data_IF_731478921230
#
_entry.id   IF_731478921230
#
_cell.length_a   1.000
_cell.length_b   1.000
_cell.length_c   1.000
_cell.angle_alpha   90.00
_cell.angle_beta   90.00
_cell.angle_gamma   90.00
#
_symmetry.space_group_name_H-M   'P 1'
#
loop_
_entity.id
_entity.type
_entity.pdbx_description
1 polymer ?
#
# COMPACT_ATOMS: atom_id res chain seq x y z
N UNK A 1 -14.78 -1.04 -20.88
CA UNK A 1 -14.85 -0.71 -19.02
C UNK A 1 -14.83 0.75 -19.05
N UNK A 2 -15.09 1.22 -17.98
CA UNK A 2 -15.09 3.28 -17.77
C UNK A 2 -14.88 2.97 -16.36
N UNK A 3 -13.88 3.71 -15.82
CA UNK A 3 -14.13 3.92 -14.09
C UNK A 3 -14.38 5.59 -13.90
N UNK A 4 -15.04 5.58 -13.11
CA UNK A 4 -15.33 7.14 -12.65
C UNK A 4 -15.11 7.19 -10.89
N UNK A 5 -14.78 7.80 -10.40
CA UNK A 5 -14.60 8.44 -9.15
C UNK A 5 -15.50 9.31 -8.85
N UNK A 6 -17.14 8.79 -7.97
CA UNK A 6 -18.27 9.51 -7.33
C UNK A 6 -18.43 9.44 -5.87
N UNK A 7 -19.15 10.17 -5.34
CA UNK A 7 -19.63 10.02 -3.96
C UNK A 7 -20.85 9.64 -3.87
N UNK A 8 -21.57 8.74 -3.52
CA UNK A 8 -22.38 8.32 -3.45
C UNK A 8 -23.59 8.93 -2.72
N UNK A 9 -23.19 9.90 -1.81
CA UNK A 9 -23.35 10.74 -0.90
C UNK A 9 -24.48 11.88 -1.78
N UNK A 10 -23.38 12.05 -3.08
CA UNK A 10 -23.48 13.28 -4.05
C UNK A 10 -24.59 12.79 -5.41
N UNK A 11 -24.91 13.92 -5.93
CA UNK A 11 -25.90 12.98 -7.04
C UNK A 11 -24.84 12.87 -8.35
N UNK A 12 -24.97 11.54 -9.00
CA UNK A 12 -23.98 10.95 -9.56
C UNK A 12 -24.08 11.30 -11.12
N UNK A 13 -23.20 11.91 -11.48
CA UNK A 13 -22.93 12.60 -13.08
C UNK A 13 -23.12 11.73 -14.67
N UNK A 14 -24.50 10.89 -14.33
CA UNK A 14 -25.31 10.31 -15.39
C UNK A 14 -26.55 10.64 -15.18
N UNK A 15 -27.45 10.78 -16.63
CA UNK A 15 -28.49 11.26 -17.04
C UNK A 15 -29.23 9.66 -16.23
N UNK A 16 -30.44 10.14 -16.15
CA UNK A 16 -31.49 9.53 -15.51
C UNK A 16 -31.69 7.60 -16.80
N UNK A 17 -32.05 6.63 -16.43
CA UNK A 17 -32.38 5.93 -17.11
C UNK A 17 -31.46 5.42 -17.80
N UNK A 18 -29.71 5.72 -17.56
CA UNK A 18 -28.86 5.43 -18.54
C UNK A 18 -27.98 3.60 -18.42
N UNK A 19 -28.70 2.64 -17.45
CA UNK A 19 -27.88 1.82 -17.35
C UNK A 19 -29.28 0.77 -17.46
N UNK A 20 -28.62 -1.14 -17.84
CA UNK A 20 -29.41 -1.77 -18.39
C UNK A 20 -29.24 -2.48 -16.54
N UNK A 21 -28.58 -2.60 -15.84
CA UNK A 21 -27.75 -3.24 -14.21
C UNK A 21 -27.19 -2.15 -13.92
N UNK A 22 -27.78 -1.45 -12.33
CA UNK A 22 -27.18 -0.78 -11.50
C UNK A 22 -26.73 -1.92 -10.79
N UNK A 23 -25.62 -2.09 -9.52
CA UNK A 23 -24.84 -3.31 -8.91
C UNK A 23 -24.51 -2.27 -7.84
N UNK A 24 -24.94 -2.20 -6.43
CA UNK A 24 -24.48 -1.64 -5.44
C UNK A 24 -24.27 -3.03 -4.32
N UNK A 25 -22.66 -3.30 -3.98
CA UNK A 25 -22.58 -4.20 -3.09
C UNK A 25 -21.21 -4.22 -1.59
N UNK A 26 -21.95 -4.26 -0.66
CA UNK A 26 -21.52 -4.05 0.65
C UNK A 26 -21.00 -1.87 0.52
N UNK A 27 -21.81 -1.46 0.09
CA UNK A 27 -21.22 0.06 0.21
C UNK A 27 -22.61 0.71 0.95
N UNK A 28 -24.25 0.50 1.07
CA UNK A 28 -24.88 1.00 1.17
C UNK A 28 -24.95 1.56 3.00
N UNK A 29 -24.43 0.48 3.99
CA UNK A 29 -24.83 0.60 5.09
C UNK A 29 -23.44 1.75 5.62
N UNK A 30 -22.42 2.22 4.38
CA UNK A 30 -21.57 3.16 4.74
C UNK A 30 -21.90 4.36 4.18
N UNK A 31 -22.75 5.07 3.55
CA UNK A 31 -23.56 6.00 2.69
C UNK A 31 -24.26 6.74 3.89
N UNK A 32 -23.65 8.55 4.15
CA UNK A 32 -24.67 9.47 4.75
C UNK A 32 -25.59 9.21 3.85
N UNK A 33 -26.98 9.25 4.93
CA UNK A 33 -28.06 9.13 4.13
C UNK A 33 -28.41 8.30 3.27
N UNK A 34 -28.81 6.96 3.41
CA UNK A 34 -28.80 6.06 2.91
C UNK A 34 -30.22 5.99 1.86
N UNK A 35 -31.55 6.81 2.34
CA UNK A 35 -32.39 6.68 1.61
C UNK A 35 -32.17 7.48 0.21
N UNK A 36 -31.70 8.64 0.49
CA UNK A 36 -31.43 9.47 -0.35
C UNK A 36 -30.52 8.92 -1.65
N UNK A 37 -29.34 7.97 -1.12
CA UNK A 37 -28.15 7.64 -1.98
C UNK A 37 -28.68 6.04 -2.66
N UNK A 38 -29.78 5.48 -2.28
CA UNK A 38 -30.73 4.39 -2.84
C UNK A 38 -31.59 5.29 -4.12
N UNK A 39 -32.71 6.42 -3.88
CA UNK A 39 -32.84 7.36 -4.93
C UNK A 39 -31.62 7.63 -5.52
N UNK A 40 -30.65 8.13 -5.81
CA UNK A 40 -29.79 8.83 -6.80
C UNK A 40 -28.94 7.15 -7.44
N UNK A 41 -29.23 5.97 -6.95
CA UNK A 41 -29.03 4.70 -7.63
C UNK A 41 -29.63 4.39 -8.47
N UNK A 42 -30.80 4.42 -7.62
CA UNK A 42 -32.45 3.63 -8.72
C UNK A 42 -32.71 4.86 -10.11
N UNK A 43 -32.75 5.79 -9.73
CA UNK A 43 -33.10 6.87 -11.24
C UNK A 43 -32.08 6.59 -12.33
N UNK A 44 -31.07 5.66 -12.07
CA UNK A 44 -29.88 5.31 -13.04
C UNK A 44 -30.29 4.19 -14.24
N UNK A 45 -31.64 2.95 -13.63
CA UNK A 45 -31.85 2.20 -14.10
C UNK A 45 -32.85 2.80 -15.25
N UNK A 46 -32.66 1.83 -16.59
CA UNK A 46 -33.35 1.99 -17.90
C UNK A 46 -34.62 1.52 -16.99
N UNK A 47 -36.12 1.97 -17.74
CA UNK A 47 -37.24 1.01 -18.06
C UNK A 47 -36.68 -0.68 -18.02
N UNK A 48 -37.35 -1.16 -17.52
CA UNK A 48 -36.97 -2.82 -17.44
C UNK A 48 -35.64 -3.95 -17.18
N UNK A 49 -34.50 -2.81 -16.59
CA UNK A 49 -33.08 -2.63 -16.03
C UNK A 49 -33.42 -3.41 -14.45
N UNK A 50 -32.62 -3.68 -13.98
CA UNK A 50 -32.14 -4.33 -13.12
C UNK A 50 -31.64 -3.71 -11.68
N UNK A 51 -32.25 -3.40 -11.08
CA UNK A 51 -31.48 -2.74 -9.73
C UNK A 51 -30.63 -3.75 -8.56
N UNK A 52 -29.69 -4.20 -8.38
CA UNK A 52 -28.89 -5.17 -7.35
C UNK A 52 -28.45 -4.91 -6.34
N UNK A 53 -29.12 -4.77 -5.18
CA UNK A 53 -28.27 -4.18 -3.85
C UNK A 53 -27.95 -5.27 -3.12
N UNK A 54 -26.54 -5.96 -2.53
CA UNK A 54 -26.24 -6.43 -1.52
C UNK A 54 -25.72 -6.32 -0.53
N UNK A 55 -26.34 -6.64 0.70
CA UNK A 55 -25.96 -5.06 1.67
C UNK A 55 -25.96 -5.54 3.11
N UNK A 56 -25.38 -5.39 4.24
CA UNK A 56 -25.26 -5.66 5.33
C UNK A 56 -25.92 -5.29 6.65
N UNK A 57 -27.00 -6.20 7.25
CA UNK A 57 -27.14 -5.29 8.88
C UNK A 57 -26.56 -5.68 9.50
N UNK A 58 -25.78 -4.42 10.07
CA UNK A 58 -24.67 -4.74 10.46
C UNK A 58 -25.16 -4.69 12.30
N UNK A 59 -26.63 -4.44 12.66
CA UNK A 59 -27.16 -4.94 13.90
C UNK A 59 -27.53 -6.61 14.18
N UNK A 60 -28.55 -6.90 13.01
CA UNK A 60 -28.42 -8.10 13.13
C UNK A 60 -27.10 -9.09 13.55
N UNK A 61 -26.15 -8.62 12.29
CA UNK A 61 -24.73 -8.89 12.64
C UNK A 61 -24.13 -9.37 13.60
N UNK A 62 -24.08 -7.91 14.51
CA UNK A 62 -24.00 -8.09 16.18
C UNK A 62 -24.98 -8.35 17.06
N UNK A 63 -26.29 -8.72 17.37
CA UNK A 63 -27.00 -9.60 17.57
C UNK A 63 -26.86 -11.51 17.54
N UNK A 64 -26.40 -11.26 16.31
CA UNK A 64 -25.85 -13.17 15.96
C UNK A 64 -24.71 -13.50 16.72
N UNK A 65 -23.72 -12.36 16.75
CA UNK A 65 -22.24 -12.46 17.72
C UNK A 65 -22.06 -12.45 18.93
N UNK A 66 -21.25 -12.74 19.66
CA UNK A 66 -21.41 -12.63 21.13
C UNK A 66 -21.10 -11.44 21.75
N UNK A 67 -21.07 -11.28 23.14
CA UNK A 67 -20.99 -9.74 24.03
C UNK A 67 -20.17 -9.02 23.58
N UNK A 68 -19.07 -9.51 23.18
CA UNK A 68 -18.37 -8.56 22.92
C UNK A 68 -18.41 -8.11 21.26
N UNK A 69 -18.96 -8.73 20.26
CA UNK A 69 -19.34 -8.01 19.29
C UNK A 69 -20.43 -7.40 19.48
N UNK A 70 -21.79 -7.67 20.18
CA UNK A 70 -22.65 -6.68 20.53
C UNK A 70 -21.96 -5.15 20.66
N UNK A 71 -21.22 -5.10 22.26
CA UNK A 71 -21.11 -3.46 22.72
C UNK A 71 -20.01 -3.17 21.65
N UNK A 72 -18.41 -3.56 20.53
CA UNK A 72 -18.48 -3.03 19.54
C UNK A 72 -19.23 -2.47 18.64
N UNK A 73 -20.10 -3.32 17.99
CA UNK A 73 -20.78 -2.71 16.96
C UNK A 73 -21.87 -1.50 17.50
N UNK A 74 -22.66 -1.52 18.51
CA UNK A 74 -23.40 -0.62 19.07
C UNK A 74 -22.75 0.31 19.26
N UNK A 75 -21.40 0.54 19.61
CA UNK A 75 -20.67 1.69 19.83
C UNK A 75 -20.65 2.32 19.02
N UNK A 76 -20.21 1.63 17.41
CA UNK A 76 -20.21 2.25 16.01
C UNK A 76 -21.28 2.79 15.53
N UNK A 77 -22.16 1.85 15.74
CA UNK A 77 -24.09 2.65 15.27
C UNK A 77 -23.78 4.10 16.05
N UNK A 78 -23.49 4.51 17.11
CA UNK A 78 -23.36 5.68 17.84
C UNK A 78 -22.50 6.77 17.15
N UNK A 79 -21.59 6.23 16.66
CA UNK A 79 -20.55 6.95 16.12
C UNK A 79 -21.04 7.13 14.77
N UNK A 80 -21.52 6.38 14.04
CA UNK A 80 -21.79 6.18 12.42
C UNK A 80 -23.18 7.27 12.67
N UNK A 81 -23.94 7.11 13.57
CA UNK A 81 -25.34 8.20 13.42
C UNK A 81 -24.84 8.97 13.75
N UNK A 82 -23.89 9.34 13.96
CA UNK A 82 -23.33 11.15 14.00
C UNK A 82 -23.12 11.94 12.90
N UNK A 83 -22.81 10.94 11.97
CA UNK A 83 -22.56 10.98 10.70
C UNK A 83 -23.26 10.94 9.38
N UNK A 84 -24.52 10.72 10.12
CA UNK A 84 -25.56 10.28 9.46
C UNK A 84 -25.43 8.90 8.54
N UNK A 85 -24.96 7.86 9.23
CA UNK A 85 -24.78 6.66 8.59
C UNK A 85 -26.14 5.48 9.32
N UNK A 86 -26.11 4.98 8.77
CA UNK A 86 -27.12 3.81 9.54
C UNK A 86 -26.43 2.48 8.68
N UNK A 87 -25.76 1.51 10.08
CA UNK A 87 -25.22 0.29 10.10
C UNK A 87 -26.14 -0.66 9.83
N UNK A 88 -27.56 -0.68 9.77
CA UNK A 88 -28.68 -1.55 10.15
C UNK A 88 -29.30 -1.16 8.97
N UNK A 89 -28.81 -0.49 8.09
CA UNK A 89 -29.36 -0.18 6.22
C UNK A 89 -29.72 -1.15 5.64
N UNK A 90 -29.21 -2.05 5.82
CA UNK A 90 -29.30 -3.07 5.01
C UNK A 90 -30.78 -4.33 5.26
N UNK A 91 -31.28 -3.81 6.22
CA UNK A 91 -32.43 -4.60 6.79
C UNK A 91 -33.72 -3.24 5.85
N UNK A 92 -33.41 -2.23 5.92
CA UNK A 92 -34.48 -1.37 5.05
C UNK A 92 -34.94 -1.16 4.04
N UNK A 93 -33.57 -1.82 3.37
CA UNK A 93 -33.53 -1.98 1.62
C UNK A 93 -34.88 -1.57 0.91
N UNK A 94 -34.93 -3.68 1.16
CA UNK A 94 -36.32 -3.82 0.85
C UNK A 94 -37.45 -2.73 1.01
N UNK A 95 -38.06 -2.42 1.79
CA UNK A 95 -38.96 -1.58 2.08
C UNK A 95 -38.68 0.00 1.04
N UNK A 96 -37.90 0.19 1.49
CA UNK A 96 -37.26 1.46 0.74
C UNK A 96 -37.45 1.14 -0.63
N UNK A 97 -36.62 -0.02 -1.36
CA UNK A 97 -36.81 -0.09 -3.11
C UNK A 97 -38.83 -0.01 -3.30
N UNK A 98 -39.51 -0.54 -2.25
CA UNK A 98 -41.12 -1.04 -2.61
C UNK A 98 -41.85 0.44 -2.67
N UNK A 99 -41.23 1.53 -1.57
CA UNK A 99 -41.66 2.81 -1.28
C UNK A 99 -41.57 3.92 -2.23
N UNK A 100 -40.34 3.72 -3.41
CA UNK A 100 -40.10 4.16 -4.79
C UNK A 100 -40.93 3.73 -5.62
N UNK A 101 -41.61 2.86 -5.99
CA UNK A 101 -43.01 2.56 -6.65
C UNK A 101 -42.43 2.36 -8.43
N UNK A 102 -41.32 2.60 -8.44
CA UNK A 102 -40.63 2.60 -10.01
C UNK A 102 -40.13 0.96 -10.47
N UNK A 103 -40.13 0.02 -9.16
CA UNK A 103 -39.57 -1.51 -9.73
C UNK A 103 -41.34 -2.29 -9.09
N UNK A 104 -41.65 -3.44 -9.92
CA UNK A 104 -42.04 -3.86 -10.16
C UNK A 104 -41.80 -5.19 -9.91
N UNK A 105 -40.62 -5.85 -9.99
CA UNK A 105 -40.32 -7.58 -9.19
C UNK A 105 -39.69 -7.03 -8.26
N UNK A 106 -39.53 -7.30 -7.34
CA UNK A 106 -38.32 -6.55 -5.93
C UNK A 106 -38.42 -8.35 -5.51
N UNK A 107 -36.92 -8.91 -5.02
CA UNK A 107 -36.85 -10.19 -5.18
C UNK A 107 -35.93 -9.51 -3.60
N UNK A 108 -36.30 -10.61 -2.30
CA UNK A 108 -35.04 -9.85 -1.31
C UNK A 108 -35.03 -11.62 -0.77
N UNK A 109 -33.55 -11.60 -0.64
CA UNK A 109 -32.98 -12.58 0.49
C UNK A 109 -32.52 -12.83 1.29
N UNK A 110 -32.85 -12.73 2.54
CA UNK A 110 -32.34 -12.82 4.07
C UNK A 110 -31.33 -13.56 4.48
N UNK A 111 -30.07 -13.60 4.22
CA UNK A 111 -28.96 -14.54 4.86
C UNK A 111 -28.99 -14.26 6.38
N UNK A 112 -28.76 -15.31 7.28
CA UNK A 112 -28.62 -14.76 8.50
C UNK A 112 -27.14 -15.25 8.43
N UNK A 113 -25.62 -14.83 8.62
CA UNK A 113 -24.36 -14.90 8.72
C UNK A 113 -23.90 -15.81 9.83
N UNK A 114 -23.58 -16.95 9.88
CA UNK A 114 -23.02 -18.04 10.89
C UNK A 114 -21.59 -17.38 11.44
N UNK A 115 -21.61 -16.30 11.68
CA UNK A 115 -20.24 -16.00 12.17
C UNK A 115 -19.42 -17.10 13.54
N UNK A 116 -20.14 -17.44 13.72
CA UNK A 116 -19.28 -18.74 14.49
C UNK A 116 -19.22 -20.09 13.41
N UNK A 117 -19.41 -20.21 12.11
CA UNK A 117 -19.53 -21.32 11.40
C UNK A 117 -20.22 -22.66 11.80
N UNK A 118 -21.20 -22.06 12.42
CA UNK A 118 -22.28 -22.96 12.79
C UNK A 118 -23.50 -23.23 11.90
N UNK A 119 -23.30 -23.12 11.20
CA UNK A 119 -24.32 -23.64 10.15
C UNK A 119 -24.20 -25.04 9.61
N UNK A 120 -25.31 -25.30 9.49
CA UNK A 120 -25.20 -27.02 8.59
C UNK A 120 -24.90 -27.15 7.23
N UNK A 121 -24.74 -26.12 6.29
CA UNK A 121 -24.46 -25.58 5.16
C UNK A 121 -22.91 -24.98 5.01
N UNK A 122 -21.90 -26.01 4.58
CA UNK A 122 -20.52 -25.77 4.48
C UNK A 122 -19.95 -24.06 3.71
N UNK A 123 -20.79 -23.93 2.34
CA UNK A 123 -20.55 -22.52 1.60
C UNK A 123 -21.01 -21.40 2.52
N UNK A 124 -22.58 -21.80 3.79
CA UNK A 124 -22.78 -20.76 4.34
C UNK A 124 -21.56 -20.08 5.57
N UNK A 125 -20.88 -21.53 5.87
CA UNK A 125 -19.67 -21.77 6.66
C UNK A 125 -18.62 -20.71 6.58
N UNK A 126 -17.85 -21.28 5.49
CA UNK A 126 -16.93 -20.62 4.51
C UNK A 126 -17.16 -18.72 4.49
N UNK A 127 -18.54 -18.73 4.42
CA UNK A 127 -19.01 -17.38 3.98
C UNK A 127 -18.57 -16.93 5.59
N UNK A 128 -19.56 -17.15 6.55
CA UNK A 128 -19.47 -16.98 7.74
C UNK A 128 -18.18 -16.97 8.75
N UNK A 129 -16.89 -17.92 7.79
CA UNK A 129 -15.74 -17.28 8.44
C UNK A 129 -15.09 -16.33 7.76
N UNK A 130 -15.08 -15.76 6.20
CA UNK A 130 -14.55 -15.17 5.96
C UNK A 130 -15.39 -14.14 6.38
N UNK A 131 -15.99 -13.61 7.01
CA UNK A 131 -16.44 -11.99 7.10
C UNK A 131 -16.67 -12.22 8.39
N UNK A 132 -16.11 -12.78 9.86
CA UNK A 132 -15.83 -13.19 10.74
C UNK A 132 -14.54 -12.44 10.54
N UNK A 133 -13.77 -13.16 9.69
CA UNK A 133 -11.75 -12.66 9.97
C UNK A 133 -12.03 -11.27 9.30
N UNK A 134 -13.11 -10.70 8.14
CA UNK A 134 -12.50 -8.98 7.81
C UNK A 134 -13.72 -8.32 8.66
N UNK A 135 -14.41 -8.83 9.36
CA UNK A 135 -15.20 -7.90 10.66
C UNK A 135 -14.05 -8.31 11.84
N UNK A 136 -13.41 -8.79 12.25
CA UNK A 136 -12.19 -9.43 13.57
C UNK A 136 -11.09 -8.01 12.85
N UNK A 137 -10.63 -8.31 11.81
CA UNK A 137 -9.35 -7.33 11.51
C UNK A 137 -10.21 -5.56 11.63
N UNK A 138 -11.38 -5.58 11.01
CA UNK A 138 -12.16 -3.80 10.85
C UNK A 138 -11.82 -3.14 12.25
N UNK A 139 -12.55 -4.07 13.12
CA UNK A 139 -12.68 -3.58 14.14
C UNK A 139 -11.49 -3.65 15.33
N UNK A 140 -10.45 -4.63 15.07
CA UNK A 140 -8.93 -4.03 15.71
C UNK A 140 -8.47 -3.45 15.14
N UNK A 141 -8.57 -2.67 13.72
CA UNK A 141 -8.10 -1.32 13.36
C UNK A 141 -8.74 -0.64 13.98
N UNK A 142 -9.98 -0.46 13.99
CA UNK A 142 -10.73 0.69 14.29
C UNK A 142 -10.32 1.07 16.01
N UNK A 143 -10.49 -0.07 16.74
CA UNK A 143 -10.27 -0.19 18.48
C UNK A 143 -9.32 1.29 18.71
N UNK A 144 -8.07 0.97 18.07
CA UNK A 144 -6.83 1.81 18.32
C UNK A 144 -7.56 3.15 18.30
N UNK A 145 -8.14 3.73 17.40
CA UNK A 145 -8.66 5.26 16.95
C UNK A 145 -9.91 5.07 18.17
N UNK A 146 -10.54 4.42 18.93
CA UNK A 146 -11.74 4.18 19.73
C UNK A 146 -11.40 4.37 21.10
N UNK A 147 -10.10 3.98 21.35
CA UNK A 147 -9.30 3.28 22.76
C UNK A 147 -10.10 4.67 23.84
N UNK A 148 -9.84 5.89 23.55
CA UNK A 148 -10.00 7.33 24.35
C UNK A 148 -11.69 7.54 24.74
N UNK A 149 -12.30 6.37 23.71
CA UNK A 149 -14.04 6.63 24.08
C UNK A 149 -14.56 5.52 24.79
N UNK A 150 -13.70 4.80 25.59
CA UNK A 150 -13.41 3.46 26.24
C UNK A 150 -13.57 1.96 25.84
N UNK A 151 -13.46 1.99 25.25
CA UNK A 151 -13.03 0.58 24.30
C UNK A 151 -12.07 0.18 23.55
N UNK A 152 -11.47 -0.62 24.56
CA UNK A 152 -10.40 -1.46 24.72
C UNK A 152 -10.40 -2.71 23.82
N UNK A 153 -9.04 -3.12 23.58
CA UNK A 153 -8.60 -4.78 23.13
C UNK A 153 -9.26 -6.19 23.77
N UNK A 154 -9.52 -5.76 25.13
CA UNK A 154 -9.96 -6.37 26.08
C UNK A 154 -11.08 -7.00 26.08
N UNK A 155 -12.40 -6.41 24.79
CA UNK A 155 -13.13 -6.63 24.43
C UNK A 155 -13.60 -8.13 23.64
N UNK A 156 -12.44 -8.13 23.03
CA UNK A 156 -12.26 -9.32 21.87
C UNK A 156 -11.80 -10.67 22.56
N UNK A 157 -12.59 -11.79 22.70
CA UNK A 157 -12.42 -12.66 23.63
C UNK A 157 -11.41 -13.48 23.68
N UNK A 158 -10.10 -13.76 24.80
CA UNK A 158 -8.85 -13.85 24.83
C UNK A 158 -8.38 -15.43 23.65
N UNK A 159 -9.61 -15.63 23.00
CA UNK A 159 -9.86 -17.46 23.28
C UNK A 159 -9.04 -17.84 21.40
N UNK A 160 -8.83 -16.20 20.50
CA UNK A 160 -8.92 -16.73 19.19
C UNK A 160 -7.13 -16.04 18.78
N UNK A 161 -6.68 -15.38 19.65
CA UNK A 161 -5.52 -14.84 19.32
C UNK A 161 -4.74 -14.70 20.49
N UNK A 162 -3.30 -15.05 19.99
CA UNK A 162 -2.25 -15.11 21.83
C UNK A 162 -2.02 -13.83 22.03
N UNK A 163 -2.12 -13.21 22.78
CA UNK A 163 -2.19 -12.07 23.84
C UNK A 163 -0.33 -11.83 24.35
N UNK A 164 -0.12 -10.63 23.58
CA UNK A 164 1.16 -9.64 24.53
C UNK A 164 0.38 -8.86 24.65
N UNK A 165 0.64 -8.32 26.10
CA UNK A 165 0.51 -7.08 26.85
C UNK A 165 0.98 -5.44 26.74
N UNK A 166 -0.11 -4.75 25.89
CA UNK A 166 0.09 -3.34 25.57
C UNK A 166 0.05 -2.22 26.18
N UNK A 167 0.89 -1.55 26.75
CA UNK A 167 1.01 -0.21 27.78
C UNK A 167 0.61 0.89 26.92
N UNK A 168 -0.34 1.51 27.92
CA UNK A 168 -1.12 2.80 27.53
C UNK A 168 -0.20 3.79 26.98
N UNK A 169 -0.33 4.57 25.68
CA UNK A 169 0.14 5.71 25.31
C UNK A 169 -0.87 6.37 24.30
N UNK A 170 -1.14 7.25 24.54
CA UNK A 170 -1.64 8.06 23.24
C UNK A 170 -0.90 8.87 22.27
N UNK A 171 -0.97 8.75 21.15
CA UNK A 171 -0.20 9.65 19.99
C UNK A 171 -1.61 10.49 19.42
N UNK A 172 -1.39 11.60 19.16
CA UNK A 172 -2.31 12.69 18.14
C UNK A 172 -2.31 12.28 16.67
N UNK A 173 -3.70 11.95 16.75
CA UNK A 173 -4.44 11.52 15.41
C UNK A 173 -4.00 12.41 14.15
N UNK A 174 -2.50 12.50 13.47
CA UNK A 174 -1.92 12.50 12.08
C UNK A 174 -1.84 11.38 11.10
N UNK A 175 -2.85 10.99 10.88
CA UNK A 175 -3.10 9.99 9.63
C UNK A 175 -4.16 11.03 8.34
N UNK A 176 -3.51 11.87 8.14
CA UNK A 176 -4.00 12.75 7.07
C UNK A 176 -4.05 11.30 6.08
N UNK A 177 -5.08 10.56 5.53
CA UNK A 177 -5.50 10.26 4.32
C UNK A 177 -5.82 11.01 3.25
N UNK A 178 -4.79 11.15 2.18
CA UNK A 178 -5.01 11.73 1.34
C UNK A 178 -6.08 10.67 0.60
N UNK A 179 -7.35 10.82 0.19
CA UNK A 179 -8.31 10.25 -0.78
C UNK A 179 -8.40 10.90 -1.59
N UNK A 180 -7.20 10.16 -2.94
CA UNK A 180 -7.70 10.27 -4.23
C UNK A 180 -7.73 8.85 -4.57
N UNK A 181 -8.64 9.16 -6.06
CA UNK A 181 -9.21 7.39 -6.29
C UNK A 181 -9.53 6.22 -6.06
N UNK A 182 -9.90 6.68 -3.83
CA UNK A 182 -10.95 6.15 -3.70
C UNK A 182 -10.01 4.49 -2.92
N UNK A 183 -8.60 4.55 -3.02
CA UNK A 183 -7.76 3.66 -2.14
C UNK A 183 -7.15 4.25 -1.76
N UNK A 184 -7.44 3.93 -0.13
CA UNK A 184 -6.41 4.24 0.96
C UNK A 184 -4.85 4.20 0.66
N UNK A 185 -4.46 4.96 0.67
CA UNK A 185 -2.80 5.06 0.57
C UNK A 185 -2.42 5.36 1.50
N UNK A 186 -1.84 4.31 2.71
CA UNK A 186 -0.99 4.23 3.39
C UNK A 186 0.22 3.93 3.32
N UNK A 187 0.96 5.08 2.23
CA UNK A 187 2.37 5.13 2.52
C UNK A 187 2.56 6.09 3.64
N UNK A 188 3.77 6.82 4.04
CA UNK A 188 4.36 7.99 5.15
C UNK A 188 3.45 8.81 4.25
N UNK A 189 2.76 9.86 5.25
CA UNK A 189 2.02 11.13 4.82
C UNK A 189 2.83 11.30 3.69
N UNK A 190 2.44 12.04 2.28
CA UNK A 190 3.00 11.79 0.90
C UNK A 190 4.00 13.17 1.40
N UNK A 191 3.67 14.15 1.72
CA UNK A 191 4.22 14.94 2.31
C UNK A 191 6.14 14.89 2.85
N UNK A 192 5.53 13.97 4.10
CA UNK A 192 6.91 13.49 4.83
C UNK A 192 8.03 12.44 4.16
N UNK A 193 7.02 11.61 2.72
CA UNK A 193 8.21 10.74 2.07
C UNK A 193 9.41 11.50 1.30
N UNK A 194 8.73 12.50 0.78
CA UNK A 194 9.12 13.19 -0.49
C UNK A 194 10.15 14.08 0.16
N UNK A 195 10.51 14.56 1.43
CA UNK A 195 11.05 15.52 1.65
C UNK A 195 12.72 14.19 2.38
N UNK A 196 12.28 13.05 2.53
CA UNK A 196 13.36 11.82 2.70
C UNK A 196 13.69 10.88 1.79
N UNK A 197 13.13 11.38 0.60
CA UNK A 197 13.35 10.38 -1.02
C UNK A 197 14.30 12.00 -1.85
N UNK A 198 14.04 12.96 -1.61
CA UNK A 198 14.94 14.26 -1.89
C UNK A 198 16.13 14.07 -0.81
N UNK A 199 16.17 13.83 0.03
CA UNK A 199 17.53 13.87 1.21
C UNK A 199 18.39 12.44 1.03
N UNK A 200 17.45 11.22 0.62
CA UNK A 200 18.08 10.21 0.42
C UNK A 200 18.82 10.25 -0.88
N UNK A 201 18.72 10.69 -2.32
CA UNK A 201 18.73 10.94 -3.62
C UNK A 201 20.33 11.77 -3.14
N UNK A 202 19.91 13.02 -2.65
CA UNK A 202 20.79 13.95 -2.37
C UNK A 202 22.18 13.32 -1.87
N UNK A 203 22.23 12.45 -0.70
CA UNK A 203 23.31 11.91 0.25
C UNK A 203 24.03 10.88 -0.92
N UNK A 204 23.61 10.21 -1.67
CA UNK A 204 23.58 9.18 -2.72
C UNK A 204 24.73 9.82 -3.88
N UNK A 205 24.17 10.86 -4.60
CA UNK A 205 24.38 11.79 -5.33
C UNK A 205 26.05 12.44 -5.31
N UNK A 206 25.95 13.11 -3.84
CA UNK A 206 27.01 13.79 -3.10
C UNK A 206 28.00 12.72 -2.70
N UNK A 207 27.77 11.38 -2.54
CA UNK A 207 28.60 10.32 -2.62
C UNK A 207 29.47 9.98 -3.73
N UNK A 208 28.82 10.30 -4.86
CA UNK A 208 29.03 9.79 -6.68
C UNK A 208 29.51 11.29 -6.74
N UNK A 209 30.25 12.41 -6.03
CA UNK A 209 30.71 13.68 -6.48
C UNK A 209 29.70 14.05 -7.36
N UNK A 210 28.31 13.86 -6.94
CA UNK A 210 27.43 14.91 -7.84
C UNK A 210 26.59 14.09 -9.02
N UNK A 211 27.42 12.78 -8.97
CA UNK A 211 26.87 11.64 -10.34
C UNK A 211 25.56 11.38 -9.73
N UNK A 212 24.57 10.91 -10.86
CA UNK A 212 23.53 9.83 -11.06
C UNK A 212 23.93 8.07 -9.97
N UNK A 213 24.93 7.97 -10.35
CA UNK A 213 25.81 6.59 -9.67
C UNK A 213 27.40 6.44 -10.31
N UNK A 214 27.78 5.02 -10.19
CA UNK A 214 28.97 4.97 -10.31
C UNK A 214 29.22 4.61 -11.81
N UNK A 215 28.31 4.21 -12.62
CA UNK A 215 27.80 3.51 -13.66
C UNK A 215 28.92 4.77 -14.64
N UNK A 216 29.15 4.65 -15.91
CA UNK A 216 29.89 5.53 -17.16
C UNK A 216 28.70 6.30 -18.12
N UNK A 217 27.75 6.51 -17.32
CA UNK A 217 26.43 6.82 -18.01
C UNK A 217 26.81 8.41 -18.99
N UNK A 218 27.76 9.16 -18.62
CA UNK A 218 28.05 10.30 -18.60
C UNK A 218 28.90 10.26 -19.83
N UNK A 219 29.58 9.10 -20.26
CA UNK A 219 29.84 9.05 -21.92
C UNK A 219 29.15 8.51 -22.55
N UNK A 220 27.96 8.59 -22.44
CA UNK A 220 27.18 7.93 -23.08
C UNK A 220 26.60 9.12 -23.71
N UNK A 221 25.53 9.00 -24.82
CA UNK A 221 24.84 9.97 -25.45
C UNK A 221 22.97 9.10 -25.46
N UNK A 222 22.40 8.88 -24.60
CA UNK A 222 21.20 8.19 -24.17
C UNK A 222 19.96 8.84 -25.41
N UNK A 223 19.21 8.68 -26.12
CA UNK A 223 17.88 9.49 -26.58
C UNK A 223 16.85 9.23 -25.73
N UNK A 224 16.45 7.83 -24.77
CA UNK A 224 15.25 7.33 -24.08
C UNK A 224 16.07 6.93 -22.50
N UNK A 225 15.96 7.54 -21.80
CA UNK A 225 15.67 7.03 -20.19
C UNK A 225 14.37 6.36 -19.61
N UNK A 226 14.44 5.41 -19.21
CA UNK A 226 13.70 4.82 -17.68
C UNK A 226 14.19 4.97 -16.53
N UNK A 227 13.30 5.35 -15.57
CA UNK A 227 12.94 5.15 -14.16
C UNK A 227 11.94 4.31 -13.43
N UNK A 228 12.22 2.69 -13.37
CA UNK A 228 11.17 2.47 -12.41
C UNK A 228 11.54 2.21 -11.15
N UNK A 229 10.00 2.52 -10.89
CA UNK A 229 9.52 2.68 -9.56
C UNK A 229 10.43 4.25 -8.51
N UNK A 230 9.84 5.47 -9.29
CA UNK A 230 10.71 6.82 -9.49
C UNK A 230 10.14 7.43 -7.81
N UNK A 231 9.38 6.56 -7.17
CA UNK A 231 9.38 7.67 -6.40
C UNK A 231 8.74 9.22 -6.17
N UNK A 232 9.05 9.83 -5.87
CA UNK A 232 9.19 11.64 -6.08
C UNK A 232 9.50 12.04 -7.24
N UNK A 233 10.71 11.32 -7.99
CA UNK A 233 11.07 11.81 -9.24
C UNK A 233 12.58 12.18 -8.57
N UNK A 234 13.26 12.29 -8.15
CA UNK A 234 13.98 13.12 -7.72
C UNK A 234 15.65 12.45 -8.59
N UNK A 235 15.87 11.17 -8.80
CA UNK A 235 16.51 10.78 -9.67
C UNK A 235 16.27 10.95 -11.58
N UNK A 236 14.87 11.02 -11.81
CA UNK A 236 14.26 11.24 -12.99
C UNK A 236 14.18 12.79 -13.21
N UNK A 237 14.15 13.52 -12.18
CA UNK A 237 14.64 15.17 -12.49
C UNK A 237 16.33 15.31 -12.87
N UNK A 238 16.72 14.61 -12.23
CA UNK A 238 18.88 15.03 -12.39
C UNK A 238 18.71 14.34 -14.31
N UNK A 239 18.38 12.82 -13.71
CA UNK A 239 18.39 12.75 -15.13
C UNK A 239 18.49 13.64 -16.48
N UNK A 240 16.76 13.83 -16.33
CA UNK A 240 16.19 15.03 -17.17
C UNK A 240 17.06 16.03 -17.56
N UNK A 241 17.52 16.80 -16.46
CA UNK A 241 18.43 17.93 -16.28
C UNK A 241 20.04 17.58 -16.79
N UNK A 242 20.28 16.42 -17.07
CA UNK A 242 21.48 16.31 -17.31
C UNK A 242 21.53 15.57 -18.91
N UNK A 243 20.89 14.99 -19.18
CA UNK A 243 20.59 14.47 -20.34
C UNK A 243 19.47 15.56 -21.28
N UNK A 244 19.70 16.61 -21.30
CA UNK A 244 18.72 17.20 -21.88
C UNK A 244 17.95 17.02 -23.51
N UNK A 245 18.70 16.44 -23.91
CA UNK A 245 18.34 15.73 -25.36
C UNK A 245 17.87 14.23 -25.32
N UNK A 246 17.87 14.20 -23.98
CA UNK A 246 16.98 12.39 -23.69
C UNK A 246 15.68 12.62 -23.29
N UNK A 247 14.54 11.73 -24.08
CA UNK A 247 13.36 11.66 -23.53
C UNK A 247 14.06 10.92 -21.77
N UNK A 248 13.51 11.41 -20.55
CA UNK A 248 13.65 10.40 -19.42
C UNK A 248 11.85 10.26 -19.48
N UNK A 249 11.71 9.09 -18.88
CA UNK A 249 10.12 8.33 -18.42
C UNK A 249 10.47 7.64 -16.92
N UNK A 250 9.79 8.33 -16.34
CA UNK A 250 9.30 8.18 -14.63
C UNK A 250 8.46 7.10 -14.53
N UNK A 251 8.55 6.36 -13.88
CA UNK A 251 7.30 4.96 -13.97
C UNK A 251 7.23 5.14 -11.97
N UNK A 252 6.12 5.13 -11.68
CA UNK A 252 5.73 4.70 -10.39
C UNK A 252 4.32 4.38 -10.26
N UNK A 253 3.90 3.72 -9.30
CA UNK A 253 2.38 3.34 -9.09
C UNK A 253 1.50 4.86 -8.44
N UNK A 254 2.73 5.55 -7.24
CA UNK A 254 1.79 7.11 -6.68
C UNK A 254 2.45 8.11 -7.84
N UNK A 255 1.26 8.79 -7.18
CA UNK A 255 1.72 10.04 -9.20
C UNK A 255 2.94 11.13 -8.41
N UNK A 256 4.23 11.57 -9.11
CA UNK A 256 5.20 12.89 -8.44
C UNK A 256 4.05 13.89 -7.42
N UNK A 257 4.65 14.15 -6.83
CA UNK A 257 4.79 15.33 -5.88
C UNK A 257 4.52 16.66 -6.61
N UNK A 258 3.63 17.57 -6.63
CA UNK A 258 3.63 18.80 -7.36
C UNK A 258 4.77 19.94 -7.40
N UNK A 259 5.97 19.78 -8.22
CA UNK A 259 7.10 20.48 -8.58
C UNK A 259 7.46 20.29 -10.05
N UNK A 260 8.12 20.98 -10.21
CA UNK A 260 8.34 21.75 -12.01
C UNK A 260 9.37 20.56 -12.13
N UNK A 261 8.78 19.75 -13.18
CA UNK A 261 9.45 18.81 -14.23
C UNK A 261 10.26 19.61 -15.30
N UNK A 262 11.58 18.95 -15.63
CA UNK A 262 11.97 19.15 -17.10
C UNK A 262 10.94 18.62 -17.97
N UNK A 263 11.38 19.53 -18.81
CA UNK A 263 10.90 19.84 -20.64
C UNK A 263 10.59 18.23 -21.61
N UNK A 264 11.45 17.20 -21.05
CA UNK A 264 12.12 16.30 -21.45
C UNK A 264 11.59 15.32 -20.50
N UNK A 265 11.05 15.49 -19.45
CA UNK A 265 10.72 14.41 -18.44
C UNK A 265 9.06 14.16 -18.75
N UNK A 266 8.33 12.86 -18.65
CA UNK A 266 7.54 12.04 -18.32
C UNK A 266 7.08 11.50 -17.39
N UNK A 267 5.74 11.57 -16.69
CA UNK A 267 5.29 10.56 -15.68
C UNK A 267 4.99 9.38 -16.60
N UNK A 268 4.61 8.10 -15.97
CA UNK A 268 3.74 7.18 -16.29
C UNK A 268 3.32 6.20 -15.12
N UNK A 269 2.03 6.52 -14.64
CA UNK A 269 1.50 5.52 -13.60
C UNK A 269 1.42 4.37 -13.86
N UNK A 270 2.36 2.78 -13.07
CA UNK A 270 2.15 1.53 -13.89
C UNK A 270 2.84 1.13 -12.11
N UNK A 271 1.71 -0.11 -11.56
CA UNK A 271 2.51 -0.88 -10.88
C UNK A 271 3.51 -1.71 -11.53
N UNK A 272 4.32 -2.11 -11.32
CA UNK A 272 5.72 -2.97 -11.74
C UNK A 272 5.41 -4.61 -11.19
N UNK A 273 4.59 -4.60 -10.42
CA UNK A 273 3.68 -6.21 -10.40
C UNK A 273 2.83 -6.62 -11.23
N UNK A 274 2.10 -6.02 -12.05
CA UNK A 274 1.26 -6.48 -13.22
C UNK A 274 1.73 -5.97 -14.55
N UNK A 275 3.09 -5.17 -14.72
CA UNK A 275 3.70 -5.36 -16.22
C UNK A 275 3.47 -4.23 -16.28
N UNK A 276 4.62 -3.75 -17.55
CA UNK A 276 5.19 -2.95 -17.80
C UNK A 276 4.50 -2.66 -19.13
N UNK A 277 3.96 -1.95 -19.51
CA UNK A 277 3.26 -1.23 -21.22
C UNK A 277 4.22 -0.57 -22.06
N UNK A 278 5.70 -1.56 -22.15
CA UNK A 278 6.71 -0.74 -22.54
C UNK A 278 6.79 -1.72 -23.86
N UNK A 279 7.28 -1.26 -25.28
CA UNK A 279 7.67 -2.33 -26.16
C UNK A 279 9.25 -2.90 -25.62
N UNK A 280 9.92 -3.50 -26.29
CA UNK A 280 11.19 -4.20 -25.72
C UNK A 280 11.96 -3.73 -26.85
N UNK A 281 13.49 -3.66 -25.81
CA UNK A 281 14.16 -2.94 -26.73
C UNK A 281 14.23 -1.43 -26.65
N UNK A 282 13.07 -0.54 -25.96
CA UNK A 282 12.95 0.76 -26.20
C UNK A 282 13.76 1.64 -25.16
N UNK A 283 14.90 1.77 -24.52
CA UNK A 283 15.17 2.56 -23.97
C UNK A 283 16.96 2.42 -23.70
N UNK A 284 17.56 2.91 -23.87
CA UNK A 284 18.95 2.96 -23.91
C UNK A 284 19.58 2.85 -22.63
N UNK A 285 18.89 3.92 -21.52
CA UNK A 285 19.18 3.40 -19.76
C UNK A 285 18.12 2.38 -19.33
N UNK A 286 18.22 2.22 -18.65
CA UNK A 286 16.75 1.47 -17.56
C UNK A 286 17.40 1.55 -16.10
N UNK A 287 16.69 2.18 -15.44
CA UNK A 287 17.54 2.25 -14.05
C UNK A 287 15.88 1.95 -13.40
N UNK A 288 16.86 1.46 -12.15
CA UNK A 288 15.63 1.29 -10.85
C UNK A 288 16.66 1.52 -9.40
N UNK A 289 16.02 2.04 -8.92
CA UNK A 289 16.80 2.26 -7.42
C UNK A 289 15.58 2.28 -6.13
N UNK A 290 16.72 1.33 -5.75
CA UNK A 290 15.41 1.04 -3.74
C UNK A 290 13.81 0.17 -4.06
N UNK A 291 13.51 0.45 -5.14
CA UNK A 291 12.15 0.11 -5.19
C UNK A 291 11.63 -1.59 -4.58
N UNK A 292 12.77 -2.38 -4.86
CA UNK A 292 12.30 -3.98 -4.67
C UNK A 292 12.27 -3.89 -2.62
N UNK A 293 12.49 -3.04 -1.68
CA UNK A 293 12.16 -3.01 -0.53
C UNK A 293 10.60 -2.74 -0.30
N UNK A 294 10.13 -1.89 -1.67
CA UNK A 294 8.62 -1.15 -1.34
C UNK A 294 7.76 -2.29 -1.96
N UNK A 295 8.01 -2.95 -2.78
CA UNK A 295 6.87 -4.27 -3.27
C UNK A 295 7.11 -5.10 -2.44
N UNK A 296 7.43 -5.21 -1.19
CA UNK A 296 7.59 -6.46 -0.31
C UNK A 296 5.82 -5.82 0.41
N UNK A 297 5.42 -7.26 1.13
CA UNK A 297 3.64 -6.85 1.58
C UNK A 297 3.44 -6.22 2.93
N UNK A 298 4.91 -6.23 3.16
CA UNK A 298 5.26 -5.32 4.79
C UNK A 298 4.51 -3.93 4.06
N UNK A 299 4.54 -3.38 3.24
CA UNK A 299 4.32 -1.92 2.58
C UNK A 299 3.06 -1.84 1.89
N UNK A 300 2.34 -2.97 1.09
CA UNK A 300 1.21 -2.93 1.16
C UNK A 300 0.47 -3.23 2.54
N UNK A 301 0.50 -3.42 3.52
CA UNK A 301 0.04 -4.04 4.78
C UNK A 301 -0.83 -2.81 5.29
N UNK A 302 -0.81 -1.61 4.65
CA UNK A 302 -1.02 -0.38 5.50
C UNK A 302 -2.50 0.04 5.53
N UNK A 303 -2.82 -0.60 3.88
CA UNK A 303 -4.06 -0.34 3.70
C UNK A 303 -4.90 -1.05 3.74
N UNK A 304 -5.29 -1.39 4.89
CA UNK A 304 -6.34 -2.76 5.03
C UNK A 304 -5.79 -3.97 5.66
N UNK A 305 -5.64 -4.39 6.67
CA UNK A 305 -5.65 -6.02 7.07
C UNK A 305 -4.03 -6.80 6.57
N UNK A 306 -3.60 -7.41 7.60
CA UNK A 306 -2.72 -8.62 7.42
C UNK A 306 -3.83 -9.84 6.78
N UNK A 307 -4.89 -9.48 6.30
CA UNK A 307 -5.50 -10.64 5.20
C UNK A 307 -5.33 -10.12 4.10
N UNK A 308 -5.06 -9.83 3.44
CA UNK A 308 -5.11 -9.53 1.90
C UNK A 308 -3.63 -9.50 1.64
N UNK A 309 -2.31 -10.10 2.08
CA UNK A 309 -1.51 -10.16 2.16
C UNK A 309 -1.30 -11.85 1.01
N UNK A 310 -2.68 -12.17 1.24
CA UNK A 310 -2.44 -13.82 0.66
C UNK A 310 -3.19 -13.12 -0.59
N UNK A 311 -3.41 -12.32 -1.21
CA UNK A 311 -4.18 -11.98 -2.45
C UNK A 311 -3.25 -11.15 -3.37
N UNK A 312 -2.51 -10.20 -2.67
CA UNK A 312 -1.30 -9.30 -2.85
C UNK A 312 -0.46 -10.29 -3.63
N UNK A 313 -0.61 -10.27 -5.05
CA UNK A 313 0.50 -11.68 -5.85
C UNK A 313 1.79 -11.20 -5.62
N UNK A 314 2.43 -11.70 -4.69
CA UNK A 314 3.88 -11.60 -4.11
C UNK A 314 4.60 -11.25 -5.61
N UNK A 315 5.03 -10.28 -5.69
CA UNK A 315 6.21 -9.63 -7.37
C UNK A 315 7.17 -10.75 -6.69
N UNK A 316 7.61 -11.42 -7.17
CA UNK A 316 9.38 -12.47 -7.53
C UNK A 316 10.55 -10.74 -8.06
N UNK A 317 11.10 -10.04 -7.05
CA UNK A 317 12.27 -9.33 -7.54
C UNK A 317 12.84 -10.17 -8.35
N UNK A 318 13.23 -11.09 -8.49
CA UNK A 318 13.82 -11.76 -10.16
C UNK A 318 12.94 -11.26 -11.46
N UNK A 319 11.57 -11.58 -11.48
CA UNK A 319 10.45 -10.78 -12.32
C UNK A 319 10.21 -9.38 -12.82
N UNK A 320 10.10 -8.85 -12.02
CA UNK A 320 10.75 -7.14 -11.90
C UNK A 320 12.19 -6.58 -12.69
N UNK A 321 13.34 -7.62 -12.38
CA UNK A 321 14.53 -7.43 -13.17
C UNK A 321 14.42 -8.03 -14.63
N UNK A 322 13.95 -9.59 -15.13
CA UNK A 322 13.26 -9.79 -16.60
C UNK A 322 12.93 -8.65 -17.51
N UNK A 323 11.65 -8.12 -16.57
CA UNK A 323 11.16 -7.06 -16.86
C UNK A 323 11.58 -6.09 -17.12
N UNK A 324 13.02 -5.56 -16.46
CA UNK A 324 13.51 -4.29 -16.91
C UNK A 324 14.44 -4.70 -17.73
N UNK A 325 14.81 -5.87 -17.70
CA UNK A 325 15.98 -6.29 -18.85
C UNK A 325 15.29 -6.07 -20.64
N UNK A 326 14.27 -6.85 -20.29
CA UNK A 326 13.83 -6.57 -21.76
C UNK A 326 13.46 -5.39 -22.79
N UNK A 327 13.30 -4.17 -21.62
CA UNK A 327 13.62 -2.59 -21.78
C UNK A 327 14.57 -2.17 -22.62
N UNK A 328 15.64 -2.97 -22.11
CA UNK A 328 17.11 -2.29 -22.93
C UNK A 328 17.17 -2.89 -23.92
N UNK A 329 18.01 -1.44 -24.66
CA UNK A 329 18.39 -1.59 -26.30
C UNK A 329 19.63 -2.94 -26.52
N UNK A 330 19.95 -3.34 -27.78
CA UNK A 330 21.16 -3.60 -27.36
C UNK A 330 22.27 -2.62 -27.55
N UNK A 331 23.13 -2.61 -26.47
CA UNK A 331 24.32 -1.93 -26.44
C UNK A 331 23.48 -0.74 -25.47
N UNK A 332 22.59 -0.50 -24.42
CA UNK A 332 21.77 0.03 -23.49
C UNK A 332 22.67 -0.26 -22.06
N UNK A 333 22.25 -0.02 -21.08
CA UNK A 333 22.47 -0.37 -19.45
C UNK A 333 21.35 -0.50 -18.80
N UNK A 334 21.34 -1.60 -18.33
CA UNK A 334 20.31 -1.88 -17.01
C UNK A 334 21.46 -1.31 -15.54
N UNK A 335 20.83 -1.25 -14.75
CA UNK A 335 21.21 0.19 -13.72
C UNK A 335 20.42 -0.81 -12.61
N UNK A 336 20.84 -1.46 -11.74
CA UNK A 336 20.10 -1.73 -10.84
C UNK A 336 20.30 -1.11 -9.24
N UNK A 337 20.53 -0.80 -8.10
CA UNK A 337 20.64 -0.65 -7.22
C UNK A 337 19.92 -0.69 -5.94
N UNK A 338 20.33 -1.52 -5.17
CA UNK A 338 19.53 -2.08 -4.36
C UNK A 338 19.89 -2.10 -2.95
N UNK A 339 19.80 -1.91 -1.61
CA UNK A 339 19.87 -2.48 -0.31
C UNK A 339 19.97 -4.17 0.01
N UNK A 340 21.05 -4.40 0.24
CA UNK A 340 20.79 -6.06 0.85
C UNK A 340 20.86 -5.45 2.37
N UNK A 341 19.17 -6.25 2.91
CA UNK A 341 19.27 -5.77 4.26
C UNK A 341 20.24 -6.42 5.45
N UNK A 342 20.75 -7.96 5.02
CA UNK A 342 21.78 -8.33 6.14
C UNK A 342 22.96 -7.97 6.10
N UNK A 343 23.71 -6.71 5.11
CA UNK A 343 24.80 -6.32 5.00
C UNK A 343 24.48 -5.03 5.73
N UNK A 344 23.01 -4.55 5.96
CA UNK A 344 22.58 -2.88 6.70
C UNK A 344 22.54 -3.98 8.28
N UNK A 345 22.51 -4.74 8.50
CA UNK A 345 21.94 -5.77 9.71
C UNK A 345 23.18 -5.92 10.15
N UNK A 346 24.33 -5.57 9.95
CA UNK A 346 25.86 -5.94 10.50
C UNK A 346 26.31 -4.29 10.13
N UNK A 347 26.09 -3.50 9.69
CA UNK A 347 26.35 -2.21 9.70
C UNK A 347 25.64 -1.19 11.09
N UNK A 348 24.64 -1.83 11.01
CA UNK A 348 23.68 -1.01 11.91
C UNK A 348 23.71 -0.73 13.31
N UNK A 349 24.88 -1.67 13.62
CA UNK A 349 25.03 -1.59 15.44
C UNK A 349 24.22 -2.65 15.90
N UNK A 350 24.48 -2.38 17.56
CA UNK A 350 23.62 -3.79 18.25
C UNK A 350 22.37 -3.08 18.37
N UNK A 351 21.62 -2.37 18.26
CA UNK A 351 20.23 -1.88 17.92
C UNK A 351 19.58 -2.15 16.62
N UNK A 352 20.52 -1.52 15.83
CA UNK A 352 19.97 -1.55 14.17
C UNK A 352 20.37 -2.84 13.86
N UNK A 353 21.00 -3.83 14.23
CA UNK A 353 21.36 -4.98 14.06
C UNK A 353 19.60 -5.87 14.22
N UNK A 354 19.15 -5.61 15.48
CA UNK A 354 18.10 -6.48 15.94
C UNK A 354 17.12 -5.82 14.93
N UNK A 355 16.89 -4.53 14.93
CA UNK A 355 16.01 -4.11 13.96
C UNK A 355 15.81 -4.71 11.99
N UNK A 356 16.85 -4.50 12.15
CA UNK A 356 17.31 -4.83 10.71
C UNK A 356 17.17 -6.33 10.36
N UNK A 357 17.31 -7.22 11.63
CA UNK A 357 17.38 -8.93 11.87
C UNK A 357 15.67 -9.02 11.77
N UNK A 358 15.19 -8.50 12.71
CA UNK A 358 13.56 -8.55 12.81
C UNK A 358 12.81 -8.17 11.92
N UNK A 359 13.07 -7.43 10.85
CA UNK A 359 12.71 -7.05 9.44
C UNK A 359 12.80 -8.02 8.39
N UNK A 360 14.09 -8.74 8.25
CA UNK A 360 14.07 -9.81 7.58
C UNK A 360 13.10 -11.01 8.07
N UNK A 361 13.30 -11.50 9.25
CA UNK A 361 12.64 -12.52 9.94
C UNK A 361 10.92 -12.40 9.19
N UNK A 362 10.22 -10.92 9.59
CA UNK A 362 9.34 -10.59 8.72
C UNK A 362 8.91 -10.54 7.50
N UNK A 363 9.90 -10.17 6.56
CA UNK A 363 9.89 -10.18 5.28
C UNK A 363 9.86 -11.36 4.65
N UNK A 364 10.88 -12.75 5.06
CA UNK A 364 10.75 -13.61 4.71
C UNK A 364 9.86 -14.98 5.27
N UNK A 365 9.11 -14.28 6.36
CA UNK A 365 7.32 -15.03 6.95
C UNK A 365 6.68 -14.70 5.73
N UNK A 366 6.69 -13.67 4.99
CA UNK A 366 5.68 -13.26 3.96
C UNK A 366 6.02 -13.39 2.83
N UNK A 367 6.72 -14.33 2.41
CA UNK A 367 7.66 -14.62 1.23
C UNK A 367 8.33 -14.04 0.57
N UNK A 368 8.62 -12.60 1.09
CA UNK A 368 9.63 -11.94 0.61
C UNK A 368 11.13 -12.28 0.58
N UNK A 369 12.04 -12.01 -0.33
CA UNK A 369 13.29 -12.77 -0.12
C UNK A 369 13.92 -11.35 0.44
N UNK A 370 14.41 -11.05 1.31
CA UNK A 370 15.10 -9.87 1.90
C UNK A 370 16.91 -9.46 1.42
N UNK A 371 16.95 -11.22 1.00
CA UNK A 371 18.30 -11.28 0.51
C UNK A 371 18.86 -11.52 -0.92
N UNK A 372 17.43 -10.67 -1.17
CA UNK A 372 17.49 -10.29 -2.92
C UNK A 372 18.80 -9.25 -3.85
N UNK A 373 19.30 -8.44 -2.37
CA UNK A 373 20.13 -7.61 -3.27
C UNK A 373 21.20 -8.45 -3.72
N UNK A 374 21.76 -9.55 -3.12
CA UNK A 374 23.20 -10.61 -3.24
C UNK A 374 22.66 -11.30 -4.23
N UNK A 375 21.38 -11.51 -4.69
CA UNK A 375 21.28 -12.33 -5.98
C UNK A 375 21.15 -12.15 -7.51
N UNK A 376 21.01 -10.29 -7.24
CA UNK A 376 21.33 -9.32 -8.24
C UNK A 376 21.96 -9.49 -9.68
N UNK A 377 23.33 -9.90 -9.42
CA UNK A 377 24.38 -10.18 -10.02
C UNK A 377 24.09 -11.81 -11.44
N UNK A 378 23.91 -12.15 -9.82
CA UNK A 378 24.05 -13.65 -10.50
C UNK A 378 22.32 -14.13 -11.62
N UNK A 379 21.14 -12.97 -11.05
CA UNK A 379 19.89 -12.97 -11.69
C UNK A 379 20.54 -12.69 -12.97
N UNK A 380 20.81 -11.55 -13.69
CA UNK A 380 21.16 -10.15 -15.08
C UNK A 380 21.98 -11.54 -15.59
N UNK A 381 22.98 -12.52 -14.88
CA UNK A 381 24.32 -13.50 -15.60
C UNK A 381 23.39 -14.22 -16.04
N UNK A 382 22.11 -15.50 -15.57
CA UNK A 382 21.29 -16.10 -15.89
C UNK A 382 20.47 -15.53 -17.06
N UNK A 383 20.34 -14.60 -17.03
CA UNK A 383 19.64 -13.88 -18.38
C UNK A 383 19.99 -14.04 -20.12
N UNK A 384 20.99 -14.49 -19.69
CA UNK A 384 22.50 -14.15 -20.71
C UNK A 384 22.55 -12.92 -21.93
N UNK A 385 21.69 -11.91 -21.60
CA UNK A 385 21.48 -11.15 -22.44
C UNK A 385 22.39 -9.73 -22.09
N UNK A 386 23.23 -9.67 -21.35
CA UNK A 386 23.94 -8.68 -20.92
C UNK A 386 25.59 -9.46 -21.22
N UNK A 387 26.80 -8.27 -21.35
CA UNK A 387 28.07 -9.42 -22.13
C UNK A 387 29.05 -8.43 -20.66
N UNK A 388 28.60 -7.59 -20.24
CA UNK A 388 29.67 -6.52 -19.33
C UNK A 388 28.77 -6.29 -17.64
N UNK A 389 29.04 -7.24 -17.26
CA UNK A 389 28.07 -7.08 -15.47
C UNK A 389 29.52 -6.43 -14.68
N UNK A 390 29.02 -5.53 -14.05
CA UNK A 390 29.60 -5.07 -12.83
C UNK A 390 29.15 -4.43 -11.72
N UNK A 391 29.10 -5.13 -10.04
CA UNK A 391 29.03 -4.96 -9.12
C UNK A 391 29.71 -4.23 -8.37
N UNK A 392 29.33 -3.26 -7.70
CA UNK A 392 29.52 -2.61 -6.81
C UNK A 392 29.41 -2.58 -5.43
N UNK A 393 29.44 -2.65 -4.31
CA UNK A 393 29.16 -2.99 -3.32
C UNK A 393 29.69 -2.14 -1.81
N UNK A 394 28.75 -1.05 -1.61
CA UNK A 394 28.92 0.24 -0.95
C UNK A 394 28.56 -0.48 0.83
N UNK A 395 29.38 -0.50 1.60
CA UNK A 395 29.00 -0.88 3.45
C UNK A 395 28.89 0.53 3.45
N UNK A 396 27.52 1.03 3.64
CA UNK A 396 26.84 1.74 4.68
C UNK A 396 27.05 2.27 5.82
N UNK A 397 27.72 3.54 6.97
CA UNK A 397 28.39 3.40 8.03
C UNK A 397 27.07 4.22 8.93
N UNK A 398 25.82 3.13 8.64
CA UNK A 398 25.16 4.15 9.87
C UNK A 398 25.77 4.82 11.18
N UNK A 399 26.51 4.73 11.82
CA UNK A 399 27.43 5.56 12.62
C UNK A 399 27.98 6.24 11.84
N UNK A 400 28.51 6.64 11.33
CA UNK A 400 29.49 7.56 10.71
C UNK A 400 31.05 7.35 11.52
N UNK A 401 31.29 6.10 11.08
CA UNK A 401 32.62 6.08 11.74
C UNK A 401 33.63 5.89 10.61
N UNK A 402 33.82 6.46 9.35
CA UNK A 402 34.73 5.85 8.38
C UNK A 402 36.05 7.24 8.59
N UNK A 403 36.61 7.23 7.96
CA UNK A 403 37.62 8.88 7.49
C UNK A 403 37.08 9.29 6.43
N UNK A 404 35.64 8.84 5.68
CA UNK A 404 35.35 9.26 4.45
C UNK A 404 34.15 10.53 4.80
N UNK A 405 34.62 11.03 4.92
CA UNK A 405 32.92 12.05 4.96
C UNK A 405 31.90 12.04 3.93
N UNK A 406 32.37 11.65 3.04
CA UNK A 406 31.01 12.03 2.04
C UNK A 406 30.23 10.36 2.57
N UNK A 407 30.91 9.31 2.36
CA UNK A 407 30.59 8.07 2.79
C UNK A 407 29.96 8.30 4.58
N UNK A 408 30.47 9.17 5.08
CA UNK A 408 29.79 9.57 6.54
C UNK A 408 28.46 10.07 6.33
N UNK A 409 28.31 11.09 5.52
CA UNK A 409 27.28 11.54 4.75
C UNK A 409 25.71 10.95 4.35
N UNK A 410 26.51 9.60 3.64
CA UNK A 410 25.73 8.95 3.03
C UNK A 410 25.44 8.41 3.92
N UNK A 411 25.74 7.44 5.02
CA UNK A 411 25.62 6.59 6.08
C UNK A 411 24.65 7.40 6.83
N UNK A 412 24.69 8.84 7.35
CA UNK A 412 24.04 9.55 8.41
C UNK A 412 22.03 9.45 7.16
N UNK A 413 22.22 9.92 5.98
CA UNK A 413 21.29 10.22 5.59
C UNK A 413 20.43 8.62 5.35
N UNK A 414 20.99 7.56 5.43
CA UNK A 414 20.81 5.98 5.26
C UNK A 414 19.87 5.86 6.56
N UNK A 415 20.52 6.04 7.59
CA UNK A 415 20.55 6.19 9.24
C UNK A 415 18.69 6.48 9.39
N UNK A 416 18.94 8.38 9.23
CA UNK A 416 17.62 9.23 9.25
C UNK A 416 16.65 8.33 8.09
N UNK A 417 16.63 7.91 6.67
CA UNK A 417 15.45 7.49 6.29
C UNK A 417 15.23 5.90 6.90
N UNK A 418 15.84 4.84 7.15
CA UNK A 418 15.75 4.17 7.76
C UNK A 418 15.15 4.15 9.20
N UNK A 419 15.56 5.47 10.27
CA UNK A 419 14.80 5.66 11.01
C UNK A 419 13.27 6.04 11.34
N UNK A 420 12.87 7.02 10.11
CA UNK A 420 11.78 7.76 9.08
C UNK A 420 11.01 5.90 8.95
N UNK A 421 11.39 5.81 8.41
CA UNK A 421 10.96 4.50 7.40
C UNK A 421 10.43 3.41 8.70
N UNK A 422 11.02 3.01 9.59
CA UNK A 422 10.50 2.02 10.54
C UNK A 422 9.69 2.67 11.54
N UNK A 423 9.92 3.94 11.80
CA UNK A 423 9.32 4.48 12.69
C UNK A 423 7.76 4.71 12.63
N UNK A 424 7.35 5.04 11.32
CA UNK A 424 6.63 4.82 10.64
C UNK A 424 5.46 3.83 10.32
N UNK A 425 6.20 2.90 10.88
CA UNK A 425 5.78 1.09 10.94
C UNK A 425 4.54 1.29 11.58
N UNK A 426 3.54 0.22 11.08
CA UNK A 426 1.94 0.58 11.81
C UNK A 426 2.79 -0.18 13.44
N UNK A 427 2.19 0.01 14.62
CA UNK A 427 2.36 -0.35 16.22
C UNK A 427 1.67 -1.99 16.35
N UNK A 428 0.81 -2.71 15.51
CA UNK A 428 0.99 -4.00 15.23
C UNK A 428 2.33 -4.59 14.98
N UNK A 429 3.56 -3.69 14.35
CA UNK A 429 4.50 -4.62 13.87
C UNK A 429 5.82 -4.41 15.71
N UNK A 430 5.04 -4.48 16.57
CA UNK A 430 5.70 -4.66 17.87
C UNK A 430 4.94 -5.63 18.32
N UNK A 431 4.05 -6.48 17.93
CA UNK A 431 3.63 -7.66 17.93
C UNK A 431 4.50 -8.98 18.00
N UNK A 432 5.39 -8.42 16.28
CA UNK A 432 6.20 -9.39 15.60
C UNK A 432 7.86 -8.29 16.26
N UNK A 433 7.91 -7.94 17.10
CA UNK A 433 8.63 -7.77 18.01
C UNK A 433 9.86 -6.58 17.89
N UNK A 434 8.81 -6.01 17.13
CA UNK A 434 10.17 -4.43 16.83
C UNK A 434 9.28 -3.18 17.25
N UNK A 435 9.78 -3.39 18.81
CA UNK A 435 9.16 -2.69 19.80
C UNK A 435 10.08 -1.41 19.93
N UNK A 436 9.15 -0.12 20.79
CA UNK A 436 9.33 1.15 21.18
C UNK A 436 10.96 1.14 21.49
N UNK A 437 11.32 0.46 22.39
CA UNK A 437 12.31 0.81 23.19
C UNK A 437 13.45 0.58 21.98
N UNK A 438 13.62 -0.82 20.98
CA UNK A 438 14.54 -0.82 20.27
C UNK A 438 14.20 0.06 19.14
N UNK A 439 13.44 1.00 18.81
CA UNK A 439 13.61 1.98 17.97
C UNK A 439 14.26 2.97 18.51
N UNK A 440 13.87 3.81 19.74
CA UNK A 440 14.87 4.73 20.80
C UNK A 440 15.84 3.99 20.64
N UNK A 441 16.64 3.26 21.05
CA UNK A 441 17.87 3.02 20.98
C UNK A 441 18.48 2.78 19.03
N UNK A 442 17.93 2.39 18.32
CA UNK A 442 18.49 2.71 17.43
C UNK A 442 18.33 4.36 16.59
N UNK A 443 17.55 4.89 16.93
CA UNK A 443 17.41 6.80 16.54
C UNK A 443 18.90 7.22 17.51
N UNK A 444 18.80 7.20 18.86
CA UNK A 444 20.37 7.35 19.48
C UNK A 444 21.61 6.83 18.79
#
# INVERSE_FOLDING_TARGET
MSFQLANLAQRLQFQDETFDIVHARMVMMHVADGPNALLRVSRLVKPGGLLLIEDLDGISAAESGGPATRQVVYKLKEIQERRGVDIGFGRKIEALITSLGNFSDIQAKKISMPYGANASDEALNQLGLGMKKSFTEFFYSLLNSLHDQGLTHELVPAGDLKRGKVSQYSHPSTFDNFMDDGIAYAGFPAAFDNERLDAQHNTITRYFGGKLGPAPINDLRPSKIIELGCGNGAWAIQAATQFPDAQVVAVDQYPLPDRLLPPNLRFHRADLAQGLEFEDAMFDIVHSRMVMAHVSPLIHTSSLELTVVYETKMVDGPDIVRRASRLVKPGGLLLIEKTDMATVAESAGPAGHRIVRKFIEIEDRLGADAEFGKKVEDIITSLGDFSDIHTEKVSIPFAANTSDEALNQFGLGMKKSFTEFFGALPHRLQDLGLTHELFHEFRE
#
